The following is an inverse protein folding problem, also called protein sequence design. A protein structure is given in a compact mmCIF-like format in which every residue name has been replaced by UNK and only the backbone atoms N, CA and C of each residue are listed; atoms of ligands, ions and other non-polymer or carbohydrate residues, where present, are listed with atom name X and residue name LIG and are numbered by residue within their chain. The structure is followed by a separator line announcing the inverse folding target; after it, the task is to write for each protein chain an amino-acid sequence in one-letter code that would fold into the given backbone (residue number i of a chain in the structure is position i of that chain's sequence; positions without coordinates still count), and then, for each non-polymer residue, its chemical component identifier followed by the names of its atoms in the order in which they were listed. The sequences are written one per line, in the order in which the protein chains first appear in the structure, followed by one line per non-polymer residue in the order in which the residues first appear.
data_IF_080797351314
#
_entry.id   IF_080797351314
#
_cell.length_a   1.000
_cell.length_b   1.000
_cell.length_c   1.000
_cell.angle_alpha   90.00
_cell.angle_beta   90.00
_cell.angle_gamma   90.00
#
_symmetry.space_group_name_H-M   'P 1'
#
loop_
_entity.id
_entity.type
_entity.pdbx_description
1 polymer ?
#
# COMPACT_ATOMS: atom_id res chain seq x y z
N UNK A 1 111.74 -6.38 25.21
CA UNK A 1 110.88 -7.05 25.24
C UNK A 1 110.30 -5.90 26.46
N UNK A 2 109.35 -5.44 25.91
CA UNK A 2 108.29 -4.09 26.87
C UNK A 2 107.32 -4.56 27.79
N UNK A 3 107.54 -4.08 29.12
CA UNK A 3 106.70 -4.83 29.91
C UNK A 3 105.33 -3.72 30.04
N UNK A 4 104.30 -4.22 29.58
CA UNK A 4 102.90 -3.50 29.55
C UNK A 4 102.78 -3.30 30.87
N UNK A 5 102.04 -1.94 31.37
CA UNK A 5 101.61 -1.54 32.74
C UNK A 5 100.61 -2.44 32.96
N UNK A 6 100.44 -2.61 34.05
CA UNK A 6 99.53 -3.62 35.34
C UNK A 6 97.56 -2.58 35.39
N UNK A 7 97.96 -1.77 35.06
CA UNK A 7 97.03 -1.26 35.37
C UNK A 7 95.58 -0.94 33.88
N UNK A 8 96.23 -1.51 33.33
CA UNK A 8 94.75 -2.16 32.25
C UNK A 8 93.80 -2.46 32.19
N UNK A 9 94.50 -4.02 32.67
CA UNK A 9 93.59 -4.79 33.41
C UNK A 9 92.56 -4.85 34.16
N UNK A 10 92.94 -3.60 35.60
CA UNK A 10 92.15 -3.21 36.17
C UNK A 10 90.82 -2.65 35.71
N UNK A 11 91.08 -1.55 34.93
CA UNK A 11 90.15 -0.46 34.02
C UNK A 11 89.14 -1.16 33.40
N UNK A 12 89.62 -2.69 32.75
CA UNK A 12 89.04 -3.29 31.65
C UNK A 12 87.51 -3.96 32.71
N UNK A 13 88.40 -4.43 33.85
CA UNK A 13 87.62 -5.02 34.43
C UNK A 13 86.32 -4.60 35.24
N UNK A 14 86.84 -3.19 35.21
CA UNK A 14 86.01 -2.53 35.80
C UNK A 14 84.69 -2.05 35.03
N UNK A 15 85.37 -1.35 33.69
CA UNK A 15 84.56 -1.35 32.46
C UNK A 15 83.22 -2.42 32.79
N UNK A 16 83.90 -3.88 32.47
CA UNK A 16 82.82 -4.74 32.13
C UNK A 16 82.49 -5.16 33.48
N UNK A 17 82.65 -4.32 34.82
CA UNK A 17 81.41 -4.80 35.58
C UNK A 17 80.43 -3.76 35.60
N UNK A 18 80.44 -2.57 35.07
CA UNK A 18 79.84 -1.58 35.01
C UNK A 18 78.46 -1.83 33.68
N UNK A 19 79.17 -2.53 32.78
CA UNK A 19 78.57 -2.81 31.71
C UNK A 19 77.62 -3.92 32.50
N UNK A 20 77.92 -4.43 33.03
CA UNK A 20 77.13 -6.01 33.50
C UNK A 20 75.90 -5.69 34.81
N UNK A 21 76.23 -4.17 35.30
CA UNK A 21 75.43 -3.57 36.08
C UNK A 21 74.30 -3.13 35.06
N UNK A 22 74.73 -2.12 33.97
CA UNK A 22 73.54 -1.32 33.50
C UNK A 22 73.03 -2.76 32.89
N UNK A 23 73.20 -3.93 32.03
CA UNK A 23 72.42 -4.75 31.67
C UNK A 23 71.39 -5.21 32.76
N UNK A 24 71.97 -5.68 34.10
CA UNK A 24 70.83 -6.50 34.83
C UNK A 24 70.19 -5.49 35.45
N UNK A 25 70.59 -3.65 35.61
CA UNK A 25 69.81 -3.07 35.98
C UNK A 25 68.36 -2.63 34.55
N UNK A 26 68.85 -2.78 33.16
CA UNK A 26 67.79 -2.59 32.16
C UNK A 26 66.99 -3.85 31.88
N UNK A 27 67.64 -5.09 32.43
CA UNK A 27 66.70 -5.97 32.51
C UNK A 27 65.90 -6.00 33.97
N UNK A 28 65.85 -5.73 34.94
CA UNK A 28 65.19 -5.63 35.90
C UNK A 28 64.58 -4.52 35.98
N UNK A 29 64.72 -3.37 34.69
CA UNK A 29 63.30 -2.72 34.54
C UNK A 29 62.84 -3.13 33.63
N UNK A 30 63.12 -3.89 32.54
CA UNK A 30 62.38 -4.67 31.47
C UNK A 30 61.72 -5.93 32.24
N UNK A 31 61.83 -6.13 33.43
CA UNK A 31 60.58 -7.65 33.90
C UNK A 31 60.23 -6.50 35.34
N UNK A 32 60.32 -5.82 35.63
CA UNK A 32 59.95 -4.89 37.06
C UNK A 32 58.59 -3.68 36.27
N UNK A 33 58.63 -3.66 34.65
CA UNK A 33 58.09 -2.48 33.73
C UNK A 33 56.57 -3.14 34.04
N UNK A 34 55.30 -2.48 34.80
CA UNK A 34 54.19 -3.01 34.39
C UNK A 34 53.63 -3.13 33.24
N UNK A 35 52.97 -4.23 32.87
CA UNK A 35 52.12 -4.73 31.55
C UNK A 35 51.31 -3.10 31.45
N UNK A 36 51.35 -3.17 29.36
CA UNK A 36 51.08 -1.96 28.79
C UNK A 36 49.19 -2.21 29.42
N UNK A 37 48.65 -0.83 30.01
CA UNK A 37 47.25 -0.88 30.68
C UNK A 37 46.38 -0.90 29.48
N UNK A 38 45.43 -2.08 28.74
CA UNK A 38 44.48 -2.58 27.90
C UNK A 38 43.93 -0.84 27.66
N UNK A 39 43.96 -0.04 26.44
CA UNK A 39 43.20 0.71 26.39
C UNK A 39 41.50 -0.10 26.04
N UNK A 40 40.60 0.76 26.54
CA UNK A 40 38.92 0.08 26.32
C UNK A 40 38.78 1.11 25.12
N UNK A 41 37.60 0.64 24.56
CA UNK A 41 36.85 1.76 23.54
C UNK A 41 35.66 1.82 24.71
N UNK A 42 35.08 3.17 24.82
CA UNK A 42 34.41 3.29 25.63
C UNK A 42 33.51 4.44 24.77
N UNK A 43 32.02 4.14 25.77
CA UNK A 43 31.16 5.22 25.12
C UNK A 43 30.33 5.73 26.62
N UNK A 44 30.20 7.21 26.44
CA UNK A 44 29.06 7.26 27.88
C UNK A 44 28.23 7.05 28.06
N UNK A 45 27.54 6.54 28.97
CA UNK A 45 26.03 6.69 29.36
C UNK A 45 25.82 7.88 29.25
N UNK A 46 24.36 8.20 28.27
CA UNK A 46 24.15 9.81 28.09
C UNK A 46 22.44 9.18 28.15
N UNK A 47 21.88 10.35 28.17
CA UNK A 47 20.48 10.67 28.14
C UNK A 47 20.34 11.13 26.44
N UNK A 48 19.35 9.79 26.01
CA UNK A 48 18.96 10.15 24.35
C UNK A 48 17.21 9.57 24.53
N UNK A 49 16.82 10.49 22.89
CA UNK A 49 15.47 9.80 22.94
C UNK A 49 15.68 8.20 21.70
N UNK A 50 15.05 7.22 22.68
CA UNK A 50 14.93 6.08 22.36
C UNK A 50 14.03 5.81 21.44
N UNK A 51 13.62 5.35 20.14
CA UNK A 51 12.09 4.75 19.50
C UNK A 51 12.72 3.35 18.87
N UNK A 52 11.89 2.23 19.20
CA UNK A 52 11.93 0.75 18.38
C UNK A 52 10.75 1.24 16.92
N UNK A 53 10.98 1.03 16.31
CA UNK A 53 10.33 1.07 15.08
C UNK A 53 10.75 0.32 13.89
N UNK A 54 9.84 -0.49 13.45
CA UNK A 54 9.58 -1.24 12.29
C UNK A 54 9.39 -0.51 10.73
N UNK A 55 11.07 -0.35 10.65
CA UNK A 55 10.80 -0.08 8.87
C UNK A 55 10.00 -1.17 7.92
N UNK A 56 9.27 -0.05 6.94
CA UNK A 56 9.00 -0.74 5.75
C UNK A 56 8.59 0.67 4.34
N UNK A 57 9.03 -0.18 3.52
CA UNK A 57 8.51 0.43 2.49
C UNK A 57 7.18 0.86 1.92
N UNK A 58 6.48 2.06 1.54
CA UNK A 58 4.91 2.27 1.41
C UNK A 58 4.85 2.86 -0.05
N UNK A 59 3.81 2.39 -1.09
CA UNK A 59 3.09 3.10 -2.43
C UNK A 59 2.47 3.83 -1.75
N UNK A 60 1.97 5.52 -2.09
CA UNK A 60 0.97 6.13 -2.58
C UNK A 60 -0.41 5.84 -3.13
N UNK A 61 -1.14 5.49 -2.69
CA UNK A 61 -2.58 4.90 -3.27
C UNK A 61 -3.83 5.86 -3.03
N UNK A 62 -4.67 6.16 -3.74
CA UNK A 62 -5.69 6.96 -3.82
C UNK A 62 -6.49 6.34 -2.62
N UNK A 63 -7.08 7.39 -1.84
CA UNK A 63 -8.00 6.64 -0.81
C UNK A 63 -9.30 5.65 -1.86
N UNK A 64 -9.93 6.37 -2.94
CA UNK A 64 -10.63 5.63 -3.22
C UNK A 64 -10.40 5.75 -4.99
N UNK A 65 -10.87 4.59 -5.89
CA UNK A 65 -9.76 5.02 -7.01
C UNK A 65 -10.83 4.04 -7.75
N UNK A 66 -11.82 4.39 -9.05
CA UNK A 66 -12.65 4.23 -9.81
C UNK A 66 -12.54 4.16 -11.34
N UNK A 67 -12.69 2.76 -11.69
CA UNK A 67 -12.22 2.88 -13.14
C UNK A 67 -13.94 2.91 -13.82
N UNK A 68 -14.10 4.24 -14.71
CA UNK A 68 -15.14 4.55 -15.22
C UNK A 68 -14.82 4.23 -16.86
N UNK A 69 -16.19 3.08 -16.98
CA UNK A 69 -15.94 2.37 -18.29
C UNK A 69 -17.70 2.46 -19.33
N UNK A 70 -17.39 2.42 -20.64
CA UNK A 70 -18.25 1.92 -21.31
C UNK A 70 -19.23 0.98 -21.38
N UNK A 71 -20.67 1.55 -21.05
CA UNK A 71 -21.64 -0.10 -20.74
C UNK A 71 -22.03 -0.50 -22.04
N UNK A 72 -21.87 0.59 -23.36
CA UNK A 72 -22.34 0.19 -24.74
C UNK A 72 -20.90 0.33 -25.42
N UNK A 73 -21.22 -0.16 -26.82
CA UNK A 73 -20.13 -0.20 -27.96
C UNK A 73 -20.48 1.05 -28.77
N UNK A 74 -19.40 1.87 -29.13
CA UNK A 74 -19.63 2.68 -30.27
C UNK A 74 -18.31 3.59 -30.39
N UNK A 75 -17.99 4.79 -31.32
CA UNK A 75 -17.11 5.60 -31.15
C UNK A 75 -17.10 6.72 -30.12
N UNK A 76 -15.87 6.94 -29.36
CA UNK A 76 -15.96 7.87 -28.52
C UNK A 76 -15.95 9.72 -29.01
N UNK A 77 -17.10 10.06 -28.98
CA UNK A 77 -17.74 10.99 -29.99
C UNK A 77 -17.08 12.83 -29.46
N UNK A 78 -17.05 12.68 -28.10
CA UNK A 78 -16.31 13.62 -27.12
C UNK A 78 -15.95 12.94 -25.93
N UNK A 79 -14.88 13.63 -25.35
CA UNK A 79 -14.22 13.37 -23.96
C UNK A 79 -14.25 14.46 -23.36
N UNK A 80 -15.12 14.85 -22.54
CA UNK A 80 -15.72 16.64 -21.80
C UNK A 80 -14.66 16.86 -20.33
N UNK A 81 -13.62 15.58 -20.10
CA UNK A 81 -12.54 15.95 -18.86
C UNK A 81 -11.35 15.67 -19.87
N UNK A 82 -10.25 16.56 -19.03
CA UNK A 82 -8.73 16.07 -19.43
C UNK A 82 -8.25 15.40 -17.69
N UNK A 83 -7.05 15.08 -18.51
CA UNK A 83 -5.99 14.59 -16.82
C UNK A 83 -5.94 15.71 -15.66
N UNK A 84 -6.50 15.50 -15.15
CA UNK A 84 -6.03 16.42 -13.74
C UNK A 84 -7.15 17.02 -13.67
N UNK A 85 -8.14 17.19 -14.46
CA UNK A 85 -9.49 17.75 -13.80
C UNK A 85 -10.65 16.99 -12.56
N UNK A 86 -11.04 18.06 -11.90
CA UNK A 86 -11.79 17.81 -10.79
C UNK A 86 -13.05 17.51 -11.21
N UNK A 87 -13.63 16.40 -11.04
CA UNK A 87 -14.98 16.07 -11.08
C UNK A 87 -15.84 16.12 -9.99
N UNK A 88 -17.34 16.53 -10.15
CA UNK A 88 -18.44 16.18 -9.60
C UNK A 88 -18.83 14.70 -9.42
N UNK A 89 -19.53 14.08 -8.47
CA UNK A 89 -20.59 12.95 -8.94
C UNK A 89 -21.91 13.23 -10.04
N UNK A 90 -22.12 12.51 -10.98
CA UNK A 90 -22.80 13.03 -12.08
C UNK A 90 -22.20 13.84 -13.09
N UNK A 91 -20.88 14.41 -13.51
CA UNK A 91 -20.63 15.45 -14.15
C UNK A 91 -20.06 14.85 -15.50
N UNK A 92 -20.31 14.66 -17.00
CA UNK A 92 -20.26 14.25 -17.84
C UNK A 92 -18.51 14.42 -18.40
N UNK A 93 -18.28 12.64 -18.42
CA UNK A 93 -16.76 12.35 -18.36
C UNK A 93 -17.06 12.07 -19.98
N UNK A 94 -17.46 11.34 -20.70
CA UNK A 94 -17.56 10.97 -22.15
C UNK A 94 -19.35 10.81 -23.17
N UNK A 95 -18.89 11.05 -24.19
CA UNK A 95 -20.32 10.60 -25.13
C UNK A 95 -20.26 9.94 -26.15
N UNK A 96 -20.79 8.90 -25.93
CA UNK A 96 -20.42 7.69 -27.15
C UNK A 96 -21.57 8.32 -28.25
N UNK A 97 -20.89 8.00 -29.59
CA UNK A 97 -22.30 7.72 -30.80
C UNK A 97 -23.37 7.25 -30.30
N UNK A 98 -24.77 7.98 -30.25
CA UNK A 98 -25.89 7.24 -29.97
C UNK A 98 -26.74 7.22 -30.94
N UNK A 99 -26.11 7.24 -32.68
CA UNK A 99 -27.30 7.20 -33.56
C UNK A 99 -28.07 6.03 -33.23
N UNK A 100 -27.15 4.57 -32.71
CA UNK A 100 -27.69 3.47 -33.04
C UNK A 100 -28.76 3.04 -31.94
N UNK A 101 -28.47 3.80 -30.72
CA UNK A 101 -29.51 3.31 -29.60
C UNK A 101 -30.76 4.79 -29.97
N UNK A 102 -30.04 5.39 -30.34
CA UNK A 102 -31.88 6.67 -30.71
C UNK A 102 -32.71 5.99 -31.60
N UNK A 103 -31.92 5.33 -32.72
CA UNK A 103 -32.90 4.60 -33.50
C UNK A 103 -33.74 3.22 -32.75
N UNK A 104 -32.75 2.65 -32.23
CA UNK A 104 -33.63 1.64 -31.58
C UNK A 104 -34.77 2.05 -30.73
N UNK A 105 -34.66 2.81 -29.75
CA UNK A 105 -35.37 3.89 -29.05
C UNK A 105 -36.90 4.35 -29.88
N UNK A 106 -36.66 4.72 -31.07
CA UNK A 106 -37.11 5.45 -32.22
C UNK A 106 -38.55 3.81 -32.81
N UNK A 107 -37.58 2.95 -33.13
CA UNK A 107 -37.92 1.49 -33.67
C UNK A 107 -39.43 1.42 -32.21
N UNK A 108 -38.59 0.55 -31.17
CA UNK A 108 -39.23 0.50 -30.07
C UNK A 108 -40.90 1.14 -29.54
N UNK A 109 -40.00 2.98 -29.74
CA UNK A 109 -41.82 3.68 -29.41
C UNK A 109 -42.64 3.10 -30.65
N UNK A 110 -41.92 2.97 -31.74
CA UNK A 110 -43.24 3.45 -33.38
C UNK A 110 -44.07 1.75 -32.58
N UNK A 111 -43.51 0.52 -32.52
CA UNK A 111 -43.93 -0.59 -32.59
C UNK A 111 -45.08 -0.44 -31.28
N UNK A 112 -44.87 0.43 -30.23
CA UNK A 112 -44.99 0.30 -28.84
C UNK A 112 -46.26 0.96 -29.65
N UNK A 113 -46.32 2.05 -30.14
CA UNK A 113 -47.51 2.44 -30.63
C UNK A 113 -48.68 1.93 -31.75
N UNK A 114 -47.93 1.17 -32.53
CA UNK A 114 -48.68 0.37 -33.02
C UNK A 114 -49.47 -0.91 -32.65
N UNK A 115 -49.08 -0.80 -31.54
CA UNK A 115 -49.66 -2.13 -30.63
C UNK A 115 -51.02 -1.17 -30.32
N UNK A 116 -50.75 -0.12 -29.58
CA UNK A 116 -51.53 0.61 -29.00
C UNK A 116 -52.89 0.84 -29.57
N UNK A 117 -52.53 1.06 -31.39
CA UNK A 117 -53.28 1.64 -32.55
C UNK A 117 -54.44 0.29 -32.38
N UNK A 118 -53.90 -0.93 -32.38
CA UNK A 118 -54.64 -2.04 -32.22
C UNK A 118 -55.38 -2.56 -31.40
N UNK A 119 -55.11 -2.13 -30.14
CA UNK A 119 -56.00 -2.25 -28.92
C UNK A 119 -57.51 -1.48 -29.19
N UNK A 120 -56.97 -0.41 -29.85
CA UNK A 120 -57.73 0.85 -29.90
C UNK A 120 -58.83 0.49 -30.96
N UNK A 121 -58.59 -0.46 -31.84
CA UNK A 121 -59.40 -0.75 -33.04
C UNK A 121 -59.89 -2.34 -32.38
N UNK A 122 -59.73 -2.84 -31.62
CA UNK A 122 -60.17 -3.95 -30.99
C UNK A 122 -61.16 -3.47 -29.66
N UNK A 123 -60.52 -2.52 -29.32
CA UNK A 123 -61.56 -1.97 -28.31
C UNK A 123 -63.05 -1.11 -28.99
N UNK A 124 -63.05 -1.06 -29.89
CA UNK A 124 -64.24 -0.53 -30.65
C UNK A 124 -65.23 -2.05 -31.18
N UNK A 125 -64.34 -2.82 -31.67
CA UNK A 125 -64.89 -4.25 -32.23
C UNK A 125 -65.29 -4.85 -30.89
N UNK A 126 -64.55 -4.84 -29.50
CA UNK A 126 -65.53 -5.10 -28.38
C UNK A 126 -66.91 -4.56 -28.03
N UNK A 127 -67.02 -3.02 -28.50
CA UNK A 127 -68.15 -2.24 -28.29
C UNK A 127 -69.33 -3.04 -28.95
N UNK A 128 -69.09 -2.93 -30.21
CA UNK A 128 -70.02 -3.72 -31.22
C UNK A 128 -70.57 -5.47 -30.94
N UNK A 129 -69.28 -6.07 -30.57
CA UNK A 129 -70.22 -7.35 -29.86
C UNK A 129 -70.67 -7.18 -28.62
N UNK A 130 -70.57 -6.34 -27.92
CA UNK A 130 -71.26 -6.31 -27.03
C UNK A 130 -72.72 -5.53 -27.11
N UNK A 131 -72.81 -5.18 -28.00
CA UNK A 131 -74.35 -4.66 -28.47
C UNK A 131 -74.53 -5.68 -29.45
N UNK A 132 -74.04 -6.80 -30.09
CA UNK A 132 -74.89 -8.01 -30.67
C UNK A 132 -75.28 -8.74 -29.72
N UNK A 133 -74.35 -8.95 -28.59
CA UNK A 133 -74.78 -9.65 -27.53
C UNK A 133 -75.74 -9.11 -26.74
N UNK A 134 -76.19 -8.14 -26.61
CA UNK A 134 -76.88 -7.39 -25.80
C UNK A 134 -78.35 -7.88 -26.20
N UNK A 135 -78.52 -7.42 -27.66
CA UNK A 135 -79.44 -7.68 -28.38
C UNK A 135 -80.04 -9.05 -28.36
N UNK A 136 -78.70 -9.93 -28.81
CA UNK A 136 -79.39 -11.55 -28.59
C UNK A 136 -80.29 -12.04 -27.51
N UNK A 137 -79.80 -11.14 -25.99
CA UNK A 137 -79.64 -11.67 -24.78
C UNK A 137 -81.55 -11.18 -24.56
N UNK A 138 -81.90 -10.01 -25.12
CA UNK A 138 -83.08 -9.52 -25.13
C UNK A 138 -84.16 -10.06 -26.07
N UNK A 139 -84.09 -10.74 -27.01
CA UNK A 139 -84.41 -11.40 -28.36
C UNK A 139 -84.83 -12.77 -27.64
N UNK A 140 -83.69 -13.40 -27.02
CA UNK A 140 -84.17 -14.99 -26.12
C UNK A 140 -85.04 -14.41 -25.10
N UNK A 141 -85.21 -14.06 -24.39
CA UNK A 141 -85.69 -13.58 -23.22
C UNK A 141 -87.06 -12.74 -23.37
N UNK A 142 -87.68 -12.07 -24.65
CA UNK A 142 -88.65 -12.39 -25.22
C UNK A 142 -89.03 -13.85 -26.14
N UNK A 143 -88.60 -14.88 -25.93
CA UNK A 143 -88.80 -15.70 -26.98
C UNK A 143 -88.76 -15.43 -28.75
N UNK A 144 -88.50 -14.42 -28.46
CA UNK A 144 -87.95 -14.09 -29.88
C UNK A 144 -86.52 -14.47 -31.15
N UNK A 145 -85.94 -14.94 -30.27
CA UNK A 145 -84.24 -15.59 -30.81
C UNK A 145 -84.32 -16.73 -30.42
N UNK A 146 -83.13 -17.36 -31.92
CA UNK A 146 -82.37 -18.81 -31.05
C UNK A 146 -81.53 -18.88 -30.16
N UNK A 147 -81.58 -19.83 -29.50
CA UNK A 147 -80.36 -20.09 -28.33
C UNK A 147 -78.97 -20.14 -29.02
N UNK A 148 -78.84 -20.83 -30.21
CA UNK A 148 -77.23 -20.53 -31.18
C UNK A 148 -76.98 -19.09 -31.34
N UNK A 149 -77.57 -18.45 -31.90
CA UNK A 149 -77.86 -17.13 -31.95
C UNK A 149 -77.29 -16.35 -30.74
N UNK A 150 -78.00 -16.81 -29.56
CA UNK A 150 -77.18 -16.55 -28.23
C UNK A 150 -75.82 -16.58 -28.04
N UNK A 151 -75.82 -18.49 -27.81
CA UNK A 151 -74.28 -18.81 -27.63
C UNK A 151 -73.41 -18.34 -28.79
N UNK A 152 -73.49 -18.09 -30.00
CA UNK A 152 -72.22 -17.49 -30.63
C UNK A 152 -72.26 -16.30 -30.41
N UNK A 153 -73.06 -14.96 -30.15
CA UNK A 153 -72.32 -13.55 -30.23
C UNK A 153 -71.87 -13.65 -28.53
N UNK A 154 -72.06 -14.95 -27.55
CA UNK A 154 -71.71 -14.50 -26.38
C UNK A 154 -70.19 -15.41 -26.46
N UNK A 155 -70.01 -16.21 -27.25
CA UNK A 155 -68.45 -16.78 -28.07
C UNK A 155 -67.83 -15.85 -28.11
N UNK A 156 -68.37 -14.88 -29.42
CA UNK A 156 -67.86 -13.55 -29.96
C UNK A 156 -67.37 -13.02 -28.91
N UNK A 157 -67.97 -12.48 -28.02
CA UNK A 157 -67.54 -11.26 -26.75
C UNK A 157 -66.81 -11.58 -26.46
N UNK A 158 -66.60 -13.17 -25.67
CA UNK A 158 -65.46 -13.93 -24.91
C UNK A 158 -64.19 -13.46 -25.48
N UNK A 159 -64.23 -14.20 -26.61
CA UNK A 159 -62.97 -14.24 -27.59
C UNK A 159 -62.76 -13.01 -28.47
N UNK A 160 -63.36 -11.54 -28.21
CA UNK A 160 -62.81 -10.37 -28.31
C UNK A 160 -62.38 -9.66 -26.77
N UNK A 161 -63.02 -9.68 -25.74
CA UNK A 161 -62.00 -10.34 -24.45
C UNK A 161 -60.83 -10.40 -24.25
N UNK A 162 -60.59 -11.52 -24.73
CA UNK A 162 -59.52 -12.81 -24.82
C UNK A 162 -58.59 -12.06 -25.40
N UNK A 163 -58.47 -11.39 -26.55
CA UNK A 163 -57.90 -10.53 -28.11
C UNK A 163 -57.34 -9.64 -27.30
N UNK A 164 -58.24 -8.77 -26.39
CA UNK A 164 -57.86 -7.35 -25.61
C UNK A 164 -56.90 -7.76 -25.25
N UNK A 165 -56.97 -8.67 -23.76
CA UNK A 165 -56.26 -9.17 -22.83
C UNK A 165 -54.90 -9.07 -23.19
N UNK A 166 -54.74 -10.11 -24.64
CA UNK A 166 -53.50 -10.58 -25.31
C UNK A 166 -52.62 -8.83 -25.59
N UNK A 167 -53.43 -8.44 -25.95
CA UNK A 167 -52.63 -6.93 -26.70
C UNK A 167 -52.50 -5.94 -25.34
N UNK A 168 -53.25 -6.42 -24.26
CA UNK A 168 -52.56 -5.50 -23.20
C UNK A 168 -51.56 -5.93 -22.96
N UNK A 169 -51.68 -7.53 -23.06
CA UNK A 169 -49.80 -7.80 -22.41
C UNK A 169 -48.91 -7.58 -23.12
N UNK A 170 -49.29 -7.48 -24.32
CA UNK A 170 -48.37 -7.02 -25.52
C UNK A 170 -48.26 -5.51 -25.33
N UNK A 171 -48.54 -4.62 -24.82
CA UNK A 171 -48.31 -3.28 -24.80
C UNK A 171 -47.18 -2.91 -23.61
N UNK A 172 -47.71 -4.25 -22.26
CA UNK A 172 -46.99 -4.21 -21.43
C UNK A 172 -45.45 -4.51 -21.67
N UNK A 173 -44.92 -5.68 -22.56
CA UNK A 173 -44.08 -5.88 -23.26
C UNK A 173 -43.04 -4.87 -24.00
N UNK A 174 -44.47 -3.67 -24.69
CA UNK A 174 -43.85 -3.02 -25.90
C UNK A 174 -43.23 -1.80 -24.98
N UNK A 175 -44.04 -1.96 -23.73
CA UNK A 175 -43.43 -0.71 -22.45
C UNK A 175 -41.52 -1.13 -22.23
N UNK A 176 -41.38 -2.61 -21.83
CA UNK A 176 -40.22 -2.69 -21.02
C UNK A 176 -39.13 -2.57 -22.45
N UNK A 177 -39.78 -2.96 -23.33
CA UNK A 177 -39.02 -2.62 -24.65
C UNK A 177 -38.31 -1.14 -24.88
N UNK A 178 -38.92 -0.59 -24.87
CA UNK A 178 -38.85 0.70 -24.74
C UNK A 178 -38.17 1.11 -23.53
N UNK A 179 -38.35 1.23 -22.68
CA UNK A 179 -37.58 1.54 -21.40
C UNK A 179 -35.67 0.60 -21.43
N UNK A 180 -35.82 -0.42 -21.71
CA UNK A 180 -34.75 -0.78 -22.23
C UNK A 180 -33.56 0.06 -23.15
N UNK A 181 -34.42 0.02 -24.10
CA UNK A 181 -33.76 1.21 -25.13
C UNK A 181 -33.99 2.33 -24.75
N UNK A 182 -34.15 3.12 -24.04
CA UNK A 182 -33.93 4.06 -23.07
C UNK A 182 -32.73 4.08 -22.37
N UNK A 183 -32.64 2.90 -21.41
CA UNK A 183 -31.36 2.65 -20.30
C UNK A 183 -29.96 2.78 -21.46
N UNK A 184 -30.34 1.70 -22.34
CA UNK A 184 -29.32 1.88 -23.72
C UNK A 184 -28.56 3.09 -23.88
N UNK A 185 -30.22 4.01 -24.65
CA UNK A 185 -29.09 5.66 -25.10
C UNK A 185 -29.25 6.24 -23.75
N UNK A 186 -29.49 5.85 -22.59
CA UNK A 186 -28.41 6.75 -21.29
C UNK A 186 -26.90 6.35 -21.36
N UNK A 187 -26.90 4.99 -21.30
CA UNK A 187 -25.21 4.51 -21.12
C UNK A 187 -24.39 5.41 -22.15
N UNK A 188 -24.88 5.97 -22.96
CA UNK A 188 -24.28 6.53 -24.28
C UNK A 188 -23.55 7.84 -23.89
N UNK A 189 -24.13 8.25 -22.62
CA UNK A 189 -23.54 9.35 -21.50
C UNK A 189 -23.13 8.86 -20.33
N UNK A 190 -21.54 8.72 -20.77
CA UNK A 190 -20.94 8.03 -19.29
C UNK A 190 -20.90 9.77 -18.48
N UNK A 191 -21.14 9.67 -17.15
CA UNK A 191 -20.74 10.50 -15.72
C UNK A 191 -19.98 9.87 -14.95
N UNK A 192 -19.68 10.64 -14.01
CA UNK A 192 -18.91 9.79 -13.08
C UNK A 192 -19.32 9.55 -11.75
N UNK A 193 -19.20 8.67 -11.15
CA UNK A 193 -20.07 7.80 -10.77
C UNK A 193 -19.76 8.56 -8.93
N UNK A 194 -18.55 9.38 -8.60
CA UNK A 194 -17.85 9.76 -7.35
C UNK A 194 -17.52 11.30 -7.48
N UNK A 195 -17.55 12.07 -6.91
CA UNK A 195 -16.25 13.01 -6.96
C UNK A 195 -14.96 12.83 -6.88
N UNK A 196 -14.21 13.31 -7.36
CA UNK A 196 -12.79 13.05 -7.65
C UNK A 196 -11.95 13.70 -8.84
N UNK A 197 -10.37 13.09 -8.63
CA UNK A 197 -9.62 13.46 -9.65
C UNK A 197 -9.13 12.76 -10.77
N UNK A 198 -9.09 12.98 -12.62
CA UNK A 198 -9.34 12.28 -13.49
C UNK A 198 -7.46 12.11 -13.34
N UNK A 199 -7.33 10.42 -13.22
CA UNK A 199 -5.82 10.36 -12.83
C UNK A 199 -5.24 9.90 -14.09
N UNK A 200 -6.26 9.20 -15.02
CA UNK A 200 -5.70 8.52 -16.41
C UNK A 200 -6.53 8.56 -16.98
N UNK A 201 -6.51 8.80 -18.21
CA UNK A 201 -7.40 8.62 -19.72
C UNK A 201 -6.86 7.41 -20.44
N UNK A 202 -7.56 6.50 -20.25
CA UNK A 202 -7.92 5.08 -21.34
C UNK A 202 -7.63 4.97 -22.76
N UNK A 203 -8.53 5.52 -22.77
CA UNK A 203 -9.11 5.81 -24.26
C UNK A 203 -9.32 7.03 -24.56
N UNK A 204 -9.47 7.70 -25.84
CA UNK A 204 -9.39 8.86 -26.33
C UNK A 204 -10.77 9.09 -27.31
N UNK A 205 -10.80 10.76 -27.70
CA UNK A 205 -11.88 10.90 -28.70
C UNK A 205 -11.59 10.45 -29.89
N UNK A 206 -12.56 10.27 -30.62
CA UNK A 206 -13.03 9.07 -32.02
C UNK A 206 -12.36 7.96 -31.94
N UNK A 207 -11.95 7.07 -30.44
CA UNK A 207 -11.58 5.70 -30.11
C UNK A 207 -13.11 4.83 -30.37
N UNK A 208 -13.16 3.80 -31.12
CA UNK A 208 -14.32 2.99 -30.97
C UNK A 208 -13.74 1.94 -29.62
N UNK A 209 -14.63 2.08 -28.81
CA UNK A 209 -15.16 1.02 -27.40
C UNK A 209 -16.06 -0.40 -27.75
N UNK A 210 -15.70 -1.43 -27.43
CA UNK A 210 -16.44 -2.62 -27.75
C UNK A 210 -16.82 -2.87 -26.10
N UNK A 211 -18.27 -2.79 -25.64
CA UNK A 211 -18.53 -3.46 -24.63
C UNK A 211 -18.70 -4.56 -24.09
N UNK A 212 -18.94 -5.61 -25.19
CA UNK A 212 -19.92 -6.94 -25.44
C UNK A 212 -18.69 -7.67 -24.55
N UNK A 213 -17.51 -7.90 -24.67
CA UNK A 213 -16.84 -8.85 -24.09
C UNK A 213 -16.50 -8.65 -22.81
N UNK A 214 -15.66 -7.33 -22.11
CA UNK A 214 -15.20 -6.85 -21.48
C UNK A 214 -15.76 -5.13 -21.19
N UNK A 215 -16.22 -4.66 -19.78
CA UNK A 215 -16.49 -3.12 -19.67
C UNK A 215 -14.81 -2.25 -20.71
N UNK A 216 -14.98 -1.34 -20.97
CA UNK A 216 -13.72 -0.99 -21.67
C UNK A 216 -13.35 0.24 -20.71
N UNK A 217 -12.42 0.46 -20.34
CA UNK A 217 -12.10 1.68 -18.86
C UNK A 217 -12.27 2.73 -19.71
N UNK A 218 -12.50 3.76 -19.56
CA UNK A 218 -12.64 5.17 -20.20
C UNK A 218 -11.48 5.94 -19.63
N UNK A 219 -11.88 5.98 -18.49
CA UNK A 219 -10.87 7.01 -17.25
C UNK A 219 -11.00 6.23 -16.34
N UNK A 220 -9.47 6.52 -15.57
CA UNK A 220 -9.53 6.54 -13.88
C UNK A 220 -10.12 7.70 -13.23
N UNK A 221 -10.74 7.52 -12.37
CA UNK A 221 -11.08 8.33 -11.36
C UNK A 221 -10.66 8.10 -9.62
N UNK A 222 -9.99 9.20 -9.26
CA UNK A 222 -9.61 8.86 -7.67
C UNK A 222 -9.34 9.65 -7.27
N UNK A 223 -10.16 9.96 -5.77
CA UNK A 223 -10.25 10.43 -4.58
C UNK A 223 -8.68 11.30 -4.44
N UNK A 224 -8.16 12.26 -4.12
CA UNK A 224 -6.71 12.70 -3.63
C UNK A 224 -6.75 13.64 -2.56
N UNK A 225 -8.10 14.19 -1.90
CA UNK A 225 -7.98 14.90 -0.59
C UNK A 225 -7.58 14.24 0.50
N UNK A 226 -7.99 12.56 0.37
CA UNK A 226 -7.02 11.60 1.17
C UNK A 226 -6.15 11.06 0.50
N UNK A 227 -5.16 10.12 1.10
CA UNK A 227 -4.28 9.28 0.62
C UNK A 227 -3.99 7.62 1.62
N UNK A 228 -3.92 7.00 0.83
CA UNK A 228 -3.49 5.68 1.51
C UNK A 228 -2.09 5.68 1.42
N UNK A 229 -1.24 5.19 2.15
CA UNK A 229 -0.07 4.80 2.14
C UNK A 229 -0.16 3.21 2.35
N UNK A 230 -0.13 1.94 1.66
CA UNK A 230 0.04 1.06 1.37
C UNK A 230 1.50 0.77 1.92
N UNK A 231 1.87 0.14 3.40
CA UNK A 231 3.49 -0.10 3.93
C UNK A 231 3.19 -1.68 3.67
N UNK A 232 4.79 -2.13 3.34
CA UNK A 232 4.86 -3.36 3.21
C UNK A 232 5.81 -3.80 4.13
N UNK A 233 5.33 -4.24 4.90
CA UNK A 233 5.83 -5.18 6.71
C UNK A 233 6.31 -6.74 6.35
N UNK A 234 7.31 -6.64 6.95
CA UNK A 234 8.08 -7.89 7.00
C UNK A 234 6.96 -9.13 7.46
N UNK A 235 7.20 -10.22 7.49
CA UNK A 235 6.48 -11.23 7.65
C UNK A 235 7.10 -11.26 9.09
N UNK A 236 8.30 -10.95 9.28
CA UNK A 236 8.89 -11.38 10.47
C UNK A 236 8.54 -10.39 12.14
N UNK A 237 8.17 -8.87 11.34
CA UNK A 237 7.85 -7.90 11.86
C UNK A 237 6.07 -7.67 12.04
N UNK A 238 5.48 -8.27 11.20
CA UNK A 238 4.01 -8.07 11.56
C UNK A 238 3.29 -8.52 12.30
N UNK A 239 4.14 -9.01 13.42
CA UNK A 239 3.80 -9.78 14.97
C UNK A 239 3.53 -8.91 16.10
N UNK A 240 4.35 -8.09 15.58
CA UNK A 240 4.88 -7.02 16.75
C UNK A 240 4.06 -5.19 16.69
N UNK A 241 3.70 -5.27 14.87
CA UNK A 241 2.88 -4.09 14.67
C UNK A 241 1.44 -4.56 14.86
N UNK A 242 0.66 -3.11 15.43
CA UNK A 242 -0.98 -3.90 15.98
C UNK A 242 -1.73 -1.93 15.11
N UNK A 243 -3.00 -2.41 14.79
CA UNK A 243 -3.44 -1.21 14.12
C UNK A 243 -3.73 -0.09 15.83
N UNK A 244 -3.56 1.00 15.54
CA UNK A 244 -3.64 2.78 15.56
C UNK A 244 -2.32 2.84 16.44
N UNK A 245 -0.72 2.07 16.01
CA UNK A 245 -0.37 2.77 16.36
C UNK A 245 0.30 3.78 15.62
N UNK A 246 1.59 5.03 16.15
CA UNK A 246 1.69 5.83 15.74
C UNK A 246 2.89 5.41 14.90
N UNK A 247 2.22 6.07 13.50
CA UNK A 247 3.44 5.92 12.37
C UNK A 247 3.82 7.14 11.73
N UNK A 248 4.85 7.38 11.43
CA UNK A 248 5.49 8.80 10.41
C UNK A 248 6.62 8.12 9.19
N UNK A 249 6.16 8.75 8.20
CA UNK A 249 7.00 8.34 7.14
C UNK A 249 7.45 9.60 6.25
N UNK A 250 8.37 9.37 5.55
CA UNK A 250 8.93 10.17 4.58
C UNK A 250 8.97 9.77 2.95
N UNK A 251 8.62 11.00 2.17
CA UNK A 251 8.81 10.83 0.96
C UNK A 251 10.12 10.82 0.25
N UNK A 252 10.52 10.20 -0.60
CA UNK A 252 12.03 10.23 -1.44
C UNK A 252 12.50 11.87 -1.78
N UNK A 253 11.30 12.68 -1.89
CA UNK A 253 11.46 13.92 -2.10
C UNK A 253 11.94 15.07 -1.68
N UNK A 254 11.67 14.48 -0.03
CA UNK A 254 11.75 15.61 1.09
C UNK A 254 12.09 14.55 2.54
N UNK A 255 13.27 13.68 2.56
CA UNK A 255 13.51 12.99 2.96
C UNK A 255 13.59 13.46 4.77
N UNK A 256 13.93 15.04 4.83
CA UNK A 256 13.79 15.78 5.97
C UNK A 256 12.70 15.72 6.61
N UNK A 257 11.39 15.88 5.69
CA UNK A 257 10.03 16.07 5.99
C UNK A 257 9.52 15.08 7.08
N UNK A 258 9.00 14.64 8.04
CA UNK A 258 8.50 13.67 8.61
C UNK A 258 7.00 14.31 8.75
N UNK A 259 5.92 13.27 7.94
CA UNK A 259 4.80 12.86 7.98
C UNK A 259 4.21 12.09 8.93
N UNK A 260 3.16 12.34 10.25
CA UNK A 260 2.59 11.35 11.22
C UNK A 260 1.15 11.08 10.70
N UNK A 261 1.20 10.08 10.58
CA UNK A 261 -0.44 8.95 10.96
C UNK A 261 -0.54 8.35 12.15
N UNK A 262 -1.20 7.36 11.80
CA UNK A 262 -1.84 6.44 12.60
C UNK A 262 -1.86 5.53 11.86
N UNK A 263 -1.40 3.85 11.83
CA UNK A 263 -1.73 2.87 11.35
C UNK A 263 -2.99 2.26 11.67
N UNK A 264 -4.02 2.53 10.50
CA UNK A 264 -5.87 1.71 10.26
C UNK A 264 -6.14 0.84 10.40
N UNK A 265 -5.25 0.23 9.81
CA UNK A 265 -5.46 -1.62 9.66
C UNK A 265 -4.39 -1.77 9.27
N UNK A 266 -3.80 -3.87 9.29
CA UNK A 266 -3.38 -4.68 8.79
C UNK A 266 -3.78 -5.34 8.26
N UNK A 267 -3.41 -5.63 6.99
CA UNK A 267 -4.03 -6.69 6.10
C UNK A 267 -3.81 -8.21 6.58
N UNK A 268 -4.98 -9.08 6.66
CA UNK A 268 -4.61 -10.52 6.86
C UNK A 268 -4.24 -10.66 6.17
N UNK A 269 -3.75 -10.65 4.68
CA UNK A 269 -3.27 -11.41 3.93
C UNK A 269 -2.10 -10.99 2.81
N UNK A 270 -1.42 -11.11 2.17
CA UNK A 270 -0.50 -10.86 1.55
C UNK A 270 -0.98 -10.74 0.43
N UNK A 271 -0.56 -9.69 -0.75
CA UNK A 271 -1.01 -9.52 -2.25
C UNK A 271 -1.10 -10.53 -3.10
N UNK A 272 -0.24 -11.63 -2.66
CA UNK A 272 -0.01 -12.67 -3.12
C UNK A 272 -1.05 -13.44 -3.57
N UNK A 273 -2.03 -13.37 -2.90
CA UNK A 273 -3.39 -14.28 -2.63
C UNK A 273 -4.35 -13.24 -3.50
N UNK A 274 -4.10 -12.88 -3.85
CA UNK A 274 -4.76 -12.11 -5.18
C UNK A 274 -4.53 -11.79 -6.43
N UNK A 275 -3.90 -12.44 -6.80
CA UNK A 275 -2.84 -12.34 -7.92
C UNK A 275 -2.78 -14.16 -8.22
N UNK A 276 -3.25 -14.71 -7.57
CA UNK A 276 -3.19 -16.38 -7.68
C UNK A 276 -4.62 -16.69 -8.68
N UNK A 277 -5.61 -15.64 -9.11
CA UNK A 277 -6.55 -16.26 -10.04
C UNK A 277 -6.22 -15.56 -11.71
N UNK A 278 -6.32 -16.41 -12.16
CA UNK A 278 -6.13 -16.26 -14.07
C UNK A 278 -4.57 -15.94 -14.27
N UNK A 279 -3.71 -16.49 -14.21
CA UNK A 279 -3.20 -16.73 -15.27
C UNK A 279 -1.91 -18.22 -15.39
N UNK A 280 -2.91 -19.61 -15.79
CA UNK A 280 -1.97 -20.68 -15.95
C UNK A 280 -1.20 -20.16 -17.65
N UNK A 281 0.01 -19.64 -16.90
CA UNK A 281 0.87 -19.89 -18.30
C UNK A 281 2.17 -20.84 -17.54
N UNK A 282 2.13 -22.11 -17.95
CA UNK A 282 2.94 -22.90 -18.41
C UNK A 282 4.21 -22.36 -19.10
N UNK A 283 4.89 -22.32 -18.05
CA UNK A 283 6.73 -22.56 -17.97
C UNK A 283 7.54 -21.78 -16.78
N UNK A 284 8.36 -22.71 -16.31
CA UNK A 284 9.87 -22.54 -15.28
C UNK A 284 9.59 -22.01 -13.93
N UNK A 285 10.01 -23.52 -13.51
CA UNK A 285 10.76 -23.69 -12.44
C UNK A 285 12.00 -22.99 -12.28
N UNK A 286 11.04 -22.01 -11.32
CA UNK A 286 12.22 -21.22 -10.32
C UNK A 286 11.81 -20.82 -9.00
N UNK A 287 10.96 -21.52 -8.54
CA UNK A 287 11.07 -21.08 -6.93
C UNK A 287 11.73 -20.43 -6.27
N UNK A 288 11.82 -19.11 -7.01
CA UNK A 288 12.05 -17.87 -5.91
C UNK A 288 11.60 -17.87 -5.17
N UNK A 289 12.27 -17.67 -3.54
CA UNK A 289 11.17 -17.91 -2.63
C UNK A 289 10.88 -16.31 -2.58
N UNK A 290 10.20 -16.05 -2.64
CA UNK A 290 9.50 -14.62 -2.36
C UNK A 290 9.26 -14.00 -1.06
N UNK A 291 10.20 -13.03 -0.75
CA UNK A 291 9.73 -12.50 0.70
C UNK A 291 8.44 -12.50 0.77
N UNK A 292 7.32 -12.65 1.82
CA UNK A 292 6.33 -12.23 2.06
C UNK A 292 6.02 -10.85 2.97
N UNK A 293 5.16 -10.42 2.21
CA UNK A 293 5.12 -8.89 2.96
C UNK A 293 3.57 -8.82 3.22
N UNK A 294 3.37 -8.01 4.81
CA UNK A 294 1.62 -7.47 5.12
C UNK A 294 1.80 -6.38 4.76
N UNK A 295 0.28 -6.12 4.32
CA UNK A 295 0.13 -4.20 4.17
C UNK A 295 -0.41 -3.99 5.28
N UNK A 296 -0.03 -2.62 5.58
CA UNK A 296 -0.37 -1.36 6.66
C UNK A 296 -0.98 -0.79 5.83
N UNK A 297 -1.97 -0.17 6.33
CA UNK A 297 -2.98 0.83 5.84
C UNK A 297 -2.67 2.06 6.17
N UNK A 298 -2.31 3.45 6.07
CA UNK A 298 -2.23 4.76 6.87
C UNK A 298 -3.27 5.19 6.04
N UNK A 299 -3.80 6.34 6.55
CA UNK A 299 -4.80 7.45 5.39
C UNK A 299 -4.29 8.55 6.29
N UNK A 300 -3.64 9.48 5.31
CA UNK A 300 -3.04 10.70 5.28
C UNK A 300 -3.78 12.18 3.90
N UNK A 301 -4.61 12.93 5.14
CA UNK A 301 -5.06 13.71 4.51
C UNK A 301 -3.68 14.58 3.92
N UNK A 302 -4.18 14.90 2.07
CA UNK A 302 -3.24 15.31 0.90
C UNK A 302 -3.92 17.00 0.42
N UNK A 303 -4.25 17.95 1.63
CA UNK A 303 -5.09 19.00 0.96
C UNK A 303 -3.97 19.99 -0.32
N UNK A 304 -2.33 19.89 0.15
CA UNK A 304 -1.82 20.45 -1.28
C UNK A 304 -1.79 19.37 -2.44
N UNK A 305 -2.26 18.64 -2.73
CA UNK A 305 -2.01 17.48 -3.65
C UNK A 305 -0.77 17.50 -3.62
N UNK A 306 0.03 17.13 -2.99
CA UNK A 306 1.64 17.23 -2.65
C UNK A 306 2.02 15.59 -3.20
N UNK A 307 1.47 14.49 -2.05
CA UNK A 307 1.25 13.45 -2.44
C UNK A 307 0.28 12.86 -3.45
N UNK A 308 0.99 12.26 -4.42
CA UNK A 308 1.10 11.92 -5.82
C UNK A 308 0.92 10.27 -5.82
N UNK A 309 -0.19 9.43 -6.40
CA UNK A 309 -0.40 7.86 -6.60
C UNK A 309 0.94 7.48 -6.97
N UNK A 310 1.46 6.19 -6.71
CA UNK A 310 3.08 5.83 -7.12
C UNK A 310 3.66 6.20 -6.38
N UNK A 311 3.53 6.85 -5.34
CA UNK A 311 5.06 7.78 -4.69
C UNK A 311 5.24 6.94 -3.61
N UNK A 312 6.63 6.47 -3.91
CA UNK A 312 7.68 5.69 -2.84
C UNK A 312 7.68 6.27 -1.54
N UNK A 313 7.54 5.58 -0.75
CA UNK A 313 7.40 6.34 0.82
C UNK A 313 8.40 5.05 2.03
N UNK A 314 9.43 5.70 2.94
CA UNK A 314 9.94 5.15 3.81
C UNK A 314 9.04 5.33 4.90
N UNK A 315 8.47 3.75 5.72
CA UNK A 315 7.49 4.04 6.63
C UNK A 315 8.07 3.49 8.03
N UNK A 316 7.56 4.16 9.11
CA UNK A 316 8.35 3.55 10.33
C UNK A 316 7.11 3.39 11.51
N UNK A 317 6.91 2.04 11.96
CA UNK A 317 5.62 2.32 12.70
C UNK A 317 6.59 2.05 14.03
N UNK A 318 6.03 3.22 15.18
CA UNK A 318 6.45 3.11 16.11
C UNK A 318 6.08 1.75 17.08
N UNK A 319 6.59 1.37 17.85
CA UNK A 319 6.21 -0.22 18.38
C UNK A 319 6.47 0.26 19.92
N UNK A 320 7.46 1.44 20.45
CA UNK A 320 8.18 1.72 21.54
C UNK A 320 8.82 3.02 21.25
N UNK A 321 8.45 4.00 22.45
CA UNK A 321 9.28 4.97 22.27
C UNK A 321 9.47 5.75 24.42
N UNK A 322 10.58 6.20 23.89
CA UNK A 322 11.39 6.69 25.39
C UNK A 322 12.10 8.05 25.34
N UNK A 323 11.66 8.77 25.87
CA UNK A 323 12.31 10.49 25.60
C UNK A 323 13.02 10.28 27.09
N UNK A 324 14.36 11.16 26.99
CA UNK A 324 15.24 11.45 28.07
C UNK A 324 15.55 10.11 28.19
N UNK A 325 15.75 9.04 27.91
CA UNK A 325 16.28 7.57 28.75
C UNK A 325 17.62 7.67 28.73
N UNK A 326 18.43 7.06 29.60
CA UNK A 326 19.59 6.64 29.69
C UNK A 326 19.71 5.36 28.69
N UNK A 327 20.45 5.94 27.75
CA UNK A 327 21.47 5.34 26.66
C UNK A 327 22.44 4.57 26.61
N UNK A 328 22.58 3.79 26.07
CA UNK A 328 24.08 2.70 26.00
C UNK A 328 23.94 2.09 24.26
N UNK A 329 25.16 2.46 23.63
CA UNK A 329 25.36 1.62 22.84
C UNK A 329 24.73 0.20 22.77
N UNK A 330 24.26 -0.80 22.00
CA UNK A 330 23.89 -1.92 22.27
C UNK A 330 24.98 -2.95 22.14
N UNK A 331 26.49 -2.58 21.45
CA UNK A 331 27.57 -3.35 21.81
C UNK A 331 27.83 -3.55 22.75
N UNK A 332 27.96 -2.67 23.82
CA UNK A 332 28.27 -2.98 24.93
C UNK A 332 27.32 -3.97 26.08
N UNK A 333 26.60 -4.42 25.60
CA UNK A 333 25.40 -5.36 25.96
C UNK A 333 26.51 -6.87 25.87
N UNK A 334 26.36 -7.44 26.68
CA UNK A 334 26.86 -8.78 27.08
C UNK A 334 25.72 -9.44 26.96
N UNK A 335 25.97 -10.55 27.39
CA UNK A 335 24.87 -12.16 27.70
C UNK A 335 23.76 -11.73 28.49
N UNK A 336 22.49 -12.70 28.12
CA UNK A 336 21.57 -11.88 29.02
C UNK A 336 21.43 -13.03 30.11
N UNK A 337 21.83 -12.39 31.11
CA UNK A 337 21.07 -14.01 32.20
C UNK A 337 20.34 -14.34 32.58
N UNK A 338 19.74 -15.53 32.92
CA UNK A 338 18.87 -16.15 33.72
C UNK A 338 17.27 -15.23 34.36
N UNK A 339 17.62 -14.14 35.26
CA UNK A 339 17.19 -13.30 35.98
C UNK A 339 16.94 -12.22 35.02
N UNK A 340 16.92 -12.31 33.45
CA UNK A 340 16.66 -11.37 32.53
C UNK A 340 17.64 -10.27 32.30
N UNK A 341 18.46 -10.00 33.52
CA UNK A 341 19.80 -8.54 33.35
C UNK A 341 20.47 -8.98 33.01
N UNK A 342 21.25 -7.87 31.78
CA UNK A 342 22.04 -7.74 31.10
C UNK A 342 23.51 -7.44 31.88
N UNK A 343 24.82 -8.38 31.70
CA UNK A 343 26.69 -7.85 32.29
C UNK A 343 26.60 -6.56 31.19
N UNK A 344 27.40 -5.57 31.71
CA UNK A 344 27.84 -4.94 31.09
C UNK A 344 29.26 -4.19 31.79
N UNK A 345 30.43 -4.39 31.04
CA UNK A 345 31.36 -3.39 31.47
C UNK A 345 31.43 -2.31 31.71
N UNK A 346 31.79 -1.82 32.72
CA UNK A 346 32.00 -0.39 33.02
C UNK A 346 33.14 -0.16 33.41
N UNK A 347 33.76 1.08 33.06
CA UNK A 347 35.43 0.99 33.25
C UNK A 347 35.06 1.92 34.92
N UNK A 348 35.64 1.15 35.81
CA UNK A 348 35.70 1.44 37.15
C UNK A 348 36.69 2.75 37.15
N UNK A 349 36.88 3.46 38.67
CA UNK A 349 37.39 5.29 38.79
C UNK A 349 38.90 4.44 38.61
N UNK A 350 39.44 3.59 38.52
CA UNK A 350 40.79 3.21 38.79
C UNK A 350 40.94 2.24 37.12
N UNK A 351 40.11 2.63 35.99
CA UNK A 351 40.81 2.22 34.66
C UNK A 351 40.39 0.99 34.55
N UNK A 352 40.22 0.15 35.81
CA UNK A 352 39.64 -0.80 35.18
C UNK A 352 38.53 -1.84 34.96
N UNK A 353 38.42 -2.92 34.33
CA UNK A 353 36.68 -2.74 33.76
C UNK A 353 35.93 -3.88 34.85
N UNK A 354 34.78 -3.24 35.91
CA UNK A 354 33.49 -3.59 36.33
C UNK A 354 32.46 -4.65 35.76
N UNK A 355 32.25 -5.49 36.03
CA UNK A 355 30.74 -6.04 35.56
C UNK A 355 29.70 -6.00 35.95
N UNK A 356 28.80 -5.38 35.60
CA UNK A 356 27.99 -4.84 35.88
C UNK A 356 26.04 -5.30 35.47
N UNK A 357 25.55 -5.23 36.43
CA UNK A 357 24.46 -5.95 35.68
C UNK A 357 22.88 -5.09 35.75
N UNK A 358 22.70 -5.04 34.31
CA UNK A 358 21.45 -3.93 33.78
C UNK A 358 20.36 -4.27 33.61
N UNK A 359 19.63 -3.64 33.90
CA UNK A 359 18.42 -3.65 33.68
C UNK A 359 17.66 -3.61 31.95
N UNK A 360 17.52 -3.45 31.03
CA UNK A 360 17.59 -2.77 30.02
C UNK A 360 15.67 -2.85 29.30
N UNK A 361 15.44 -1.87 28.64
CA UNK A 361 13.86 -1.40 28.52
C UNK A 361 14.08 -1.83 26.76
N UNK A 362 13.87 -0.60 26.16
CA UNK A 362 14.02 -0.36 24.69
C UNK A 362 14.96 -0.52 24.18
N UNK A 363 15.35 -2.21 23.52
CA UNK A 363 16.73 -2.11 22.43
C UNK A 363 16.17 -2.05 20.67
N UNK A 364 16.87 -1.12 20.36
CA UNK A 364 16.65 -0.83 18.75
C UNK A 364 17.86 -1.28 18.04
N UNK A 365 18.61 -2.51 18.80
CA UNK A 365 20.39 -3.24 17.62
C UNK A 365 21.15 -1.93 18.02
N UNK A 366 20.77 -0.88 17.98
CA UNK A 366 21.64 0.28 17.58
C UNK A 366 22.33 0.72 19.50
N UNK A 367 21.28 1.20 19.77
CA UNK A 367 21.16 2.09 21.53
C UNK A 367 20.19 0.84 22.22
N UNK A 368 20.51 0.74 23.25
CA UNK A 368 19.71 -0.36 24.35
C UNK A 368 19.69 1.36 25.28
N UNK A 369 17.82 1.24 26.15
CA UNK A 369 17.60 1.88 27.21
C UNK A 369 17.79 1.38 28.76
N UNK A 370 18.42 2.09 29.48
CA UNK A 370 18.89 1.37 30.56
C UNK A 370 17.90 1.88 31.80
N UNK A 371 16.97 0.71 32.60
CA UNK A 371 16.37 1.25 33.10
C UNK A 371 17.02 1.01 34.59
N UNK A 372 17.95 0.56 34.89
CA UNK A 372 18.35 0.57 36.22
C UNK A 372 19.94 -0.16 35.96
N UNK A 373 21.12 0.16 37.01
CA UNK A 373 22.45 -0.21 37.07
C UNK A 373 23.06 0.66 36.55
N UNK A 374 22.87 1.44 35.81
CA UNK A 374 23.84 2.29 35.63
C UNK A 374 23.65 3.62 35.62
N UNK A 375 24.37 5.24 36.16
CA UNK A 375 24.32 6.70 35.98
C UNK A 375 24.49 7.05 35.35
N UNK A 376 24.27 8.59 34.73
CA UNK A 376 24.62 9.60 33.39
C UNK A 376 26.04 9.58 33.44
N UNK A 377 26.59 9.50 32.40
CA UNK A 377 28.40 10.23 32.36
C UNK A 377 28.97 8.92 32.90
N UNK A 378 29.16 7.53 33.52
CA UNK A 378 29.12 6.49 33.21
C UNK A 378 30.05 5.80 31.91
N UNK A 379 31.20 5.49 31.76
CA UNK A 379 31.75 5.07 30.83
C UNK A 379 31.66 3.81 30.17
N UNK A 380 30.83 3.01 29.63
CA UNK A 380 30.78 1.66 29.14
C UNK A 380 31.63 1.65 28.39
N UNK A 381 31.99 -0.05 28.23
CA UNK A 381 33.15 -0.33 27.34
C UNK A 381 32.93 -1.62 26.49
N UNK A 382 32.94 -1.18 25.44
CA UNK A 382 32.70 -1.49 23.79
C UNK A 382 33.36 -2.53 23.45
N UNK A 383 34.79 -2.08 23.73
CA UNK A 383 35.58 -3.35 23.19
C UNK A 383 37.26 -3.00 23.90
N UNK A 384 37.56 -3.66 23.26
CA UNK A 384 39.45 -3.80 23.50
C UNK A 384 40.10 -3.39 22.23
N UNK A 385 40.80 -2.12 22.87
CA UNK A 385 41.58 -1.91 21.63
C UNK A 385 43.05 -2.45 21.67
N UNK A 386 43.09 -3.31 20.51
CA UNK A 386 43.82 -4.11 20.35
C UNK A 386 44.69 -2.94 19.61
N UNK A 387 46.16 -3.20 20.26
CA UNK A 387 47.05 -2.07 20.09
C UNK A 387 47.96 -2.40 18.51
N UNK A 388 47.53 -2.75 17.96
CA UNK A 388 47.54 -3.25 16.37
C UNK A 388 46.60 -2.96 15.29
N UNK A 389 46.98 -1.63 15.47
CA UNK A 389 46.34 -1.01 13.56
C UNK A 389 47.74 0.24 13.33
N UNK A 390 48.68 -0.17 12.58
CA UNK A 390 49.38 0.41 12.06
C UNK A 390 48.89 1.62 11.30
N UNK A 391 48.87 2.79 11.63
CA UNK A 391 48.74 3.55 10.66
C UNK A 391 49.72 3.75 9.59
N UNK A 392 48.83 2.60 8.06
CA UNK A 392 50.31 2.73 7.16
C UNK A 392 49.56 4.65 6.46
N UNK A 393 50.01 5.09 6.90
CA UNK A 393 50.73 6.72 6.00
C UNK A 393 51.26 6.56 4.78
N UNK A 394 50.61 5.13 3.88
CA UNK A 394 51.74 4.97 2.85
C UNK A 394 51.41 6.45 1.50
N UNK A 395 51.98 7.47 2.04
CA UNK A 395 52.27 8.34 0.55
C UNK A 395 52.67 7.85 -0.63
N UNK A 396 51.76 7.26 -1.07
CA UNK A 396 52.31 6.93 -2.62
C UNK A 396 52.78 8.66 -3.19
N UNK A 397 53.95 7.94 -3.39
CA UNK A 397 54.41 9.07 -4.29
C UNK A 397 54.10 8.62 -5.82
N UNK A 398 53.20 9.52 -6.22
CA UNK A 398 53.11 9.57 -7.89
C UNK A 398 54.18 10.14 -8.27
N UNK A 399 54.74 8.77 -9.46
CA UNK A 399 55.96 9.46 -10.28
C UNK A 399 55.60 10.00 -11.44
N UNK A 400 55.66 11.20 -12.42
CA UNK A 400 54.91 11.21 -13.06
C UNK A 400 54.84 10.56 -14.46
N UNK A 401 53.67 10.55 -15.51
CA UNK A 401 53.46 9.43 -16.52
C UNK A 401 54.88 9.50 -17.66
N UNK A 402 55.52 8.42 -18.43
CA UNK A 402 56.09 8.32 -19.39
C UNK A 402 55.28 9.73 -20.92
N UNK A 403 55.85 10.53 -21.36
CA UNK A 403 55.49 10.99 -23.04
C UNK A 403 55.21 9.54 -24.25
#
# INVERSE_FOLDING_TARGET
MKNLPSSWFRLRNVVLVLVALLLLGGLAAYFLAPPPRPSYLTAPVAKADLEDAVLATGTVQAYKQVNVGAQVSGQIKRLAVKLGDKVAAGDLIAEIDSLTQQNTLRNAEAALQNTQAQLAAKQATLKQAEFAFQRADQLLKQDAGSRESFEASEATLNATRAEIRALEAQIAQGRISVDTARLNLGYTRIVAPMAGTVVALINQEGQTVNANQSTPTIIKLARMDTVTIKAQISEADVTRVKPGQKVYFTILGEPRKRYSSTLRALEPAPDSISTDSTTSSTTSTTSTSTAIYYNGLLDVPNPDDKLRISMTTQVRVLLEEAKDALSIPAVALGERGKDGLYGVRVLGERGMPEMRQVKIGINNKTNAQVLAGLSEGEQVILGEATADTPTSTTRRRMGPPPM
#
